data_IF_644660279937
#
_entry.id   IF_644660279937
#
_cell.length_a   1.000
_cell.length_b   1.000
_cell.length_c   1.000
_cell.angle_alpha   90.00
_cell.angle_beta   90.00
_cell.angle_gamma   90.00
#
_symmetry.space_group_name_H-M   'P 1'
#
loop_
_entity.id
_entity.type
_entity.pdbx_description
1 polymer ?
#
# COMPACT_ATOMS: atom_id res chain seq x y z
N UNK A 1 -29.84 6.46 2.47
CA UNK A 1 -29.53 5.33 2.04
C UNK A 1 -28.07 5.36 1.26
N UNK A 2 -28.45 5.86 0.16
CA UNK A 2 -27.22 5.92 -1.03
C UNK A 2 -26.45 6.53 -0.36
N UNK A 3 -26.45 8.08 0.22
CA UNK A 3 -25.43 8.76 0.63
C UNK A 3 -24.69 8.41 1.62
N UNK A 4 -25.35 7.44 2.56
CA UNK A 4 -24.39 6.82 3.61
C UNK A 4 -23.28 6.07 3.32
N UNK A 5 -23.56 5.09 2.37
CA UNK A 5 -23.12 3.88 1.44
C UNK A 5 -22.14 5.11 0.38
N UNK A 6 -22.03 6.10 -0.11
CA UNK A 6 -21.33 6.85 -0.48
C UNK A 6 -19.77 7.47 0.50
N UNK A 7 -20.42 7.77 1.54
CA UNK A 7 -19.47 8.30 2.76
C UNK A 7 -18.58 7.15 3.31
N UNK A 8 -19.03 6.03 3.52
CA UNK A 8 -18.34 5.02 3.33
C UNK A 8 -17.21 4.52 2.88
N UNK A 9 -17.89 4.31 1.42
CA UNK A 9 -16.88 4.17 0.22
C UNK A 9 -15.64 5.57 0.24
N UNK A 10 -16.13 6.02 0.33
CA UNK A 10 -15.08 7.55 0.35
C UNK A 10 -13.88 7.41 1.80
N UNK A 11 -14.79 6.81 2.76
CA UNK A 11 -13.66 6.99 4.15
C UNK A 11 -13.00 5.98 3.88
N UNK A 12 -13.20 4.54 3.03
CA UNK A 12 -12.82 3.67 2.98
C UNK A 12 -11.44 3.92 1.83
N UNK A 13 -11.54 4.46 1.06
CA UNK A 13 -10.86 5.12 -0.12
C UNK A 13 -9.81 6.10 0.35
N UNK A 14 -9.93 7.08 1.12
CA UNK A 14 -8.74 7.69 1.70
C UNK A 14 -7.88 6.91 2.76
N UNK A 15 -8.37 6.10 3.45
CA UNK A 15 -7.83 5.44 4.69
C UNK A 15 -6.82 4.09 3.64
N UNK A 16 -7.27 3.42 2.52
CA UNK A 16 -6.75 2.74 1.82
C UNK A 16 -5.57 3.18 1.10
N UNK A 17 -5.51 4.59 0.65
CA UNK A 17 -4.46 5.54 -0.05
C UNK A 17 -3.42 5.59 1.15
N UNK A 18 -3.86 6.48 2.25
CA UNK A 18 -3.34 6.56 3.32
C UNK A 18 -2.08 5.18 3.50
N UNK A 19 -2.81 4.74 4.02
CA UNK A 19 -2.13 2.87 3.99
C UNK A 19 -0.98 2.39 2.77
N UNK A 20 -1.50 2.15 1.66
CA UNK A 20 -0.74 2.15 0.75
C UNK A 20 0.51 2.83 0.60
N UNK A 21 0.42 4.21 0.91
CA UNK A 21 1.65 5.05 1.14
C UNK A 21 2.12 5.13 2.16
N UNK A 22 2.13 4.83 3.32
CA UNK A 22 2.93 3.84 4.33
C UNK A 22 3.08 2.74 4.58
N UNK A 23 2.33 1.74 3.47
CA UNK A 23 3.01 0.41 3.09
C UNK A 23 4.26 0.42 2.33
N UNK A 24 3.91 1.28 0.90
CA UNK A 24 5.10 1.67 -0.11
C UNK A 24 6.61 2.13 0.63
N UNK A 25 5.68 3.32 1.58
CA UNK A 25 7.83 3.97 2.21
C UNK A 25 8.00 2.56 3.10
N UNK A 26 7.37 1.64 4.02
CA UNK A 26 8.26 0.48 4.71
C UNK A 26 8.84 -0.25 3.85
N UNK A 27 8.55 -0.56 2.25
CA UNK A 27 9.58 -1.17 1.17
C UNK A 27 10.84 -0.35 1.04
N UNK A 28 10.80 1.09 1.34
CA UNK A 28 11.99 1.43 0.98
C UNK A 28 13.38 1.47 2.09
N UNK A 29 13.82 0.62 3.03
CA UNK A 29 14.46 0.50 3.84
C UNK A 29 15.71 -0.24 3.66
N UNK A 30 15.50 -0.84 2.56
CA UNK A 30 16.54 -1.70 2.01
C UNK A 30 17.68 -0.84 0.46
N UNK A 31 17.38 0.56 0.45
CA UNK A 31 18.56 1.07 -1.14
C UNK A 31 17.83 2.69 -1.31
N UNK A 32 17.63 3.06 -0.35
CA UNK A 32 17.83 4.75 -0.05
C UNK A 32 19.24 5.15 -0.05
N UNK A 33 20.37 4.65 0.52
CA UNK A 33 21.71 5.35 0.77
C UNK A 33 22.31 5.28 -0.87
N UNK A 34 22.98 6.19 -1.15
CA UNK A 34 23.92 6.33 -2.34
C UNK A 34 24.52 5.08 -2.33
N UNK A 35 25.20 4.21 -1.66
CA UNK A 35 26.15 3.49 -1.15
C UNK A 35 25.57 2.06 -1.96
N UNK A 36 23.77 1.96 -1.31
CA UNK A 36 23.64 0.53 -1.81
C UNK A 36 23.39 0.58 -3.80
N UNK A 37 23.14 1.89 -3.84
CA UNK A 37 22.74 2.35 -5.35
C UNK A 37 24.14 1.92 -6.14
N UNK A 38 25.54 1.78 -5.45
CA UNK A 38 26.69 1.52 -5.82
C UNK A 38 27.08 0.25 -5.58
N UNK A 39 26.36 -0.76 -5.41
CA UNK A 39 26.52 -2.03 -4.69
C UNK A 39 27.75 -2.15 -4.00
N UNK A 40 27.37 -1.59 -2.47
CA UNK A 40 28.11 -1.42 -1.54
C UNK A 40 26.94 -2.53 -0.33
N UNK A 41 26.51 -3.95 -0.11
CA UNK A 41 25.91 -3.95 0.69
C UNK A 41 25.98 -5.30 0.49
N UNK A 42 27.18 -6.30 1.15
CA UNK A 42 26.53 -7.67 1.33
C UNK A 42 26.30 -7.77 2.61
N UNK A 43 25.66 -7.22 3.49
CA UNK A 43 25.92 -7.71 5.09
C UNK A 43 24.44 -7.12 6.12
N UNK A 44 23.27 -6.93 4.96
CA UNK A 44 22.30 -6.55 5.74
C UNK A 44 21.12 -7.11 5.50
N UNK A 45 20.62 -8.47 6.12
CA UNK A 45 19.26 -8.70 5.80
C UNK A 45 18.90 -10.58 5.94
N UNK A 46 19.94 -10.50 7.05
CA UNK A 46 19.45 -12.33 7.25
C UNK A 46 17.97 -12.49 8.09
N UNK A 47 17.55 -11.68 8.50
CA UNK A 47 16.65 -11.77 9.57
C UNK A 47 15.18 -11.11 8.84
N UNK A 48 15.33 -10.01 7.34
CA UNK A 48 14.44 -9.21 7.16
C UNK A 48 13.30 -9.55 5.91
N UNK A 49 13.73 -10.33 5.77
CA UNK A 49 13.33 -11.69 4.35
C UNK A 49 11.82 -12.19 4.88
N UNK A 50 11.70 -12.60 5.79
CA UNK A 50 10.34 -13.03 5.99
C UNK A 50 8.98 -11.91 6.36
N UNK A 51 10.27 -10.71 6.95
CA UNK A 51 9.36 -9.25 7.77
C UNK A 51 8.98 -8.51 6.08
N UNK A 52 9.70 -8.67 4.88
CA UNK A 52 9.45 -8.64 3.55
C UNK A 52 8.60 -8.94 2.78
N UNK A 53 8.43 -10.12 2.99
CA UNK A 53 7.43 -11.29 2.32
C UNK A 53 6.04 -11.10 2.91
N UNK A 54 6.08 -10.44 4.17
CA UNK A 54 5.12 -10.29 5.15
C UNK A 54 4.13 -8.81 4.63
N UNK A 55 5.03 -7.91 4.51
CA UNK A 55 4.62 -6.40 4.25
C UNK A 55 4.32 -6.27 2.71
N UNK A 56 4.70 -6.82 2.00
CA UNK A 56 4.40 -7.51 0.79
C UNK A 56 2.97 -8.03 0.39
N UNK A 57 2.98 -9.06 0.68
CA UNK A 57 1.71 -9.26 1.47
C UNK A 57 0.32 -8.55 1.54
N UNK A 58 0.65 -7.64 2.82
CA UNK A 58 -0.33 -6.85 2.92
C UNK A 58 -0.17 -5.43 2.17
N UNK A 59 0.53 -5.46 1.60
CA UNK A 59 0.89 -4.14 0.51
C UNK A 59 -0.51 -4.50 -0.82
N UNK A 60 0.20 -5.86 -1.22
CA UNK A 60 -1.27 -6.18 -2.05
C UNK A 60 -2.30 -6.47 -1.48
N UNK A 61 -2.74 -6.94 -0.44
CA UNK A 61 -4.24 -6.81 -0.25
C UNK A 61 -4.84 -5.20 -0.09
N UNK A 62 -4.09 -3.98 0.36
CA UNK A 62 -4.13 -2.67 0.63
C UNK A 62 -4.67 -2.42 -0.85
N UNK A 63 -3.54 -2.44 -2.07
CA UNK A 63 -3.58 -2.07 -3.10
C UNK A 63 -5.48 -2.98 -3.66
N UNK A 64 -5.29 -4.13 -3.95
CA UNK A 64 -6.41 -4.88 -4.00
C UNK A 64 -7.92 -3.74 -3.42
N UNK A 65 -7.89 -3.56 -2.69
CA UNK A 65 -9.11 -3.05 -1.18
C UNK A 65 -9.54 -1.86 -2.14
N UNK A 66 -8.53 -0.94 -2.49
CA UNK A 66 -7.93 0.45 -2.89
C UNK A 66 -8.81 0.30 -4.61
N UNK A 67 -8.41 -0.90 -5.44
CA UNK A 67 -8.82 -0.94 -6.84
C UNK A 67 -10.29 -1.06 -6.59
N UNK A 68 -11.05 -1.85 -5.77
CA UNK A 68 -12.67 -2.00 -5.59
C UNK A 68 -13.40 -1.20 -4.80
N UNK A 69 -12.46 -0.54 -3.96
CA UNK A 69 -13.48 0.92 -3.77
C UNK A 69 -13.35 1.99 -4.71
N UNK A 70 -12.10 1.76 -5.53
CA UNK A 70 -12.56 2.95 -6.51
C UNK A 70 -13.60 2.46 -8.22
N UNK A 71 -13.12 1.64 -8.05
CA UNK A 71 -14.18 0.70 -9.01
C UNK A 71 -15.50 1.54 -8.75
N UNK A 72 -16.17 0.77 -7.07
CA UNK A 72 -17.17 0.92 -6.76
C UNK A 72 -17.94 2.61 -6.51
N UNK A 73 -16.93 3.22 -5.99
CA UNK A 73 -17.61 4.82 -6.10
C UNK A 73 -17.83 5.05 -7.52
N UNK A 74 -17.15 4.89 -8.52
CA UNK A 74 -16.83 5.03 -9.90
C UNK A 74 -18.36 4.68 -10.70
N UNK A 75 -18.48 3.53 -9.83
CA UNK A 75 -20.10 3.29 -10.45
C UNK A 75 -21.52 3.94 -9.44
N UNK A 76 -21.32 4.38 -8.02
CA UNK A 76 -21.97 4.64 -7.54
C UNK A 76 -22.18 6.21 -7.61
N UNK A 77 -20.97 6.90 -8.35
CA UNK A 77 -20.70 8.94 -8.71
C UNK A 77 -21.57 8.78 -9.87
N UNK A 78 -21.21 8.02 -10.53
CA UNK A 78 -22.00 7.47 -12.36
C UNK A 78 -23.27 7.60 -12.22
N UNK A 79 -23.82 6.84 -11.46
CA UNK A 79 -25.46 6.60 -11.33
C UNK A 79 -26.44 8.08 -10.88
#
# INVERSE_FOLDING_TARGET
MRDIVMYIMVFINVVSMIAMVAGILMHSGKGGGLSDMFGGGSGSGLGSAAAEGNLNRITFVIALIWIISIVSLGFLLVK
#
